data_IF_159337323506
#
_entry.id   IF_159337323506
#
_cell.length_a   1.000
_cell.length_b   1.000
_cell.length_c   1.000
_cell.angle_alpha   90.00
_cell.angle_beta   90.00
_cell.angle_gamma   90.00
#
_symmetry.space_group_name_H-M   'P 1'
#
loop_
_entity.id
_entity.type
_entity.pdbx_description
1 polymer ?
#
# COMPACT_ATOMS: atom_id res chain seq x y z
N UNK A 1 -23.74 -21.29 41.91
CA UNK A 1 -22.37 -20.91 41.50
C UNK A 1 -21.75 -21.61 40.09
N UNK A 2 -21.91 -20.94 39.16
CA UNK A 2 -21.45 -21.81 37.99
C UNK A 2 -20.98 -20.72 36.78
N UNK A 3 -19.34 -20.32 36.61
CA UNK A 3 -18.92 -19.08 36.56
C UNK A 3 -19.36 -19.92 34.50
N UNK A 4 -19.60 -18.89 33.89
CA UNK A 4 -19.71 -19.56 32.65
C UNK A 4 -18.60 -18.81 32.08
N UNK A 5 -17.34 -19.84 31.44
CA UNK A 5 -16.29 -18.92 30.49
C UNK A 5 -16.51 -18.80 29.12
N UNK A 6 -16.13 -17.84 29.04
CA UNK A 6 -16.15 -17.39 27.68
C UNK A 6 -15.58 -17.98 26.62
N UNK A 7 -16.30 -18.68 25.83
CA UNK A 7 -15.37 -19.02 24.12
C UNK A 7 -15.24 -18.17 23.55
N UNK A 8 -14.14 -17.71 23.65
CA UNK A 8 -13.68 -16.50 22.82
C UNK A 8 -13.39 -16.71 21.31
N UNK A 9 -14.95 -16.51 20.59
CA UNK A 9 -14.19 -16.57 18.80
C UNK A 9 -13.11 -15.35 18.23
N UNK A 10 -11.89 -16.16 18.40
CA UNK A 10 -10.99 -15.25 18.24
C UNK A 10 -9.85 -15.63 17.37
N UNK A 11 -10.41 -15.83 16.05
CA UNK A 11 -10.05 -15.85 15.20
C UNK A 11 -8.66 -15.21 14.43
N UNK A 12 -7.66 -15.18 15.92
CA UNK A 12 -6.90 -14.05 15.33
C UNK A 12 -5.44 -14.86 14.69
N UNK A 13 -5.41 -14.28 13.08
CA UNK A 13 -4.15 -14.78 12.14
C UNK A 13 -3.35 -13.20 13.03
N UNK A 14 -2.14 -14.33 13.48
CA UNK A 14 -1.65 -12.93 14.46
C UNK A 14 -0.52 -12.64 13.26
N UNK A 15 -0.57 -10.92 12.79
CA UNK A 15 -0.32 -10.78 11.52
C UNK A 15 1.77 -10.62 11.98
N UNK A 16 2.27 -10.76 11.00
CA UNK A 16 3.78 -11.67 11.19
C UNK A 16 4.69 -10.10 10.15
N UNK A 17 5.40 -9.54 11.40
CA UNK A 17 5.89 -8.33 11.01
C UNK A 17 6.43 -7.72 9.48
N UNK A 18 6.82 -7.15 8.80
CA UNK A 18 7.37 -6.96 7.86
C UNK A 18 5.94 -7.58 6.56
N UNK A 19 5.06 -8.21 6.64
CA UNK A 19 4.07 -8.74 5.81
C UNK A 19 3.08 -7.88 5.26
N UNK A 20 3.11 -7.53 4.18
CA UNK A 20 2.01 -6.83 3.45
C UNK A 20 0.52 -7.47 2.61
N UNK A 21 -0.65 -6.68 3.67
CA UNK A 21 -1.61 -7.67 2.73
C UNK A 21 -2.49 -6.19 1.97
N UNK A 22 -3.12 -6.52 0.93
CA UNK A 22 -3.33 -5.57 -0.23
C UNK A 22 -5.00 -6.02 -0.35
N UNK A 23 -5.75 -5.65 -0.83
CA UNK A 23 -7.32 -5.59 -1.53
C UNK A 23 -8.45 -5.99 -0.75
N UNK A 24 -8.69 -7.48 -0.96
CA UNK A 24 -9.39 -8.63 0.27
C UNK A 24 -8.86 -8.74 1.75
N UNK A 25 -7.26 -9.19 1.63
CA UNK A 25 -6.56 -8.90 2.37
C UNK A 25 -6.83 -7.95 4.07
N UNK A 26 -6.20 -7.12 3.39
CA UNK A 26 -6.52 -5.70 4.18
C UNK A 26 -8.16 -5.42 4.67
N UNK A 27 -8.85 -5.73 3.71
CA UNK A 27 -10.38 -5.01 4.12
C UNK A 27 -10.94 -6.30 4.73
N UNK A 28 -11.28 -7.30 4.45
CA UNK A 28 -11.47 -8.42 5.48
C UNK A 28 -12.08 -8.29 6.90
N UNK A 29 -11.54 -7.52 7.56
CA UNK A 29 -11.79 -7.12 9.01
C UNK A 29 -12.01 -5.94 9.19
N UNK A 30 -12.72 -4.73 8.27
CA UNK A 30 -13.29 -3.99 8.82
C UNK A 30 -14.21 -3.95 9.29
N UNK A 31 -15.09 -2.71 10.44
CA UNK A 31 -16.21 -3.06 10.98
C UNK A 31 -17.03 -2.90 9.84
N UNK A 32 -17.17 -1.95 9.68
CA UNK A 32 -17.59 -1.86 8.02
C UNK A 32 -18.22 -2.75 6.80
N UNK A 33 -19.17 -3.36 6.69
CA UNK A 33 -19.63 -4.13 5.70
C UNK A 33 -19.26 -3.61 4.56
N UNK A 34 -18.43 -3.59 3.50
CA UNK A 34 -18.03 -3.83 2.42
C UNK A 34 -18.24 -4.51 1.24
N UNK A 35 -19.42 -3.80 0.29
CA UNK A 35 -19.88 -5.06 -0.92
C UNK A 35 -19.13 -4.89 -1.34
N UNK A 36 -18.72 -6.26 -2.25
CA UNK A 36 -17.56 -6.17 -3.40
C UNK A 36 -18.74 -6.22 -4.62
N UNK A 37 -18.03 -4.46 -5.03
CA UNK A 37 -19.06 -4.43 -6.80
C UNK A 37 -18.34 -5.05 -7.88
N UNK A 38 -18.58 -5.45 -9.09
CA UNK A 38 -18.12 -5.58 -10.18
C UNK A 38 -16.68 -4.60 -10.63
N UNK A 39 -15.94 -4.55 -11.13
CA UNK A 39 -15.08 -3.48 -11.52
C UNK A 39 -15.95 -3.00 -12.50
N UNK A 40 -16.41 -1.59 -12.58
CA UNK A 40 -16.81 -0.54 -13.62
C UNK A 40 -15.50 -0.28 -14.75
N UNK A 41 -16.10 -0.24 -15.86
CA UNK A 41 -15.37 -0.08 -17.54
C UNK A 41 -15.09 1.61 -16.87
N UNK A 42 -13.41 1.57 -16.62
CA UNK A 42 -13.39 3.14 -16.67
C UNK A 42 -13.71 4.24 -17.96
N UNK A 43 -14.18 5.55 -17.42
CA UNK A 43 -14.58 6.20 -19.07
C UNK A 43 -13.29 6.54 -20.02
N UNK A 44 -13.60 6.53 -20.92
CA UNK A 44 -12.79 6.82 -22.31
C UNK A 44 -11.71 8.09 -21.90
N UNK A 45 -12.22 9.07 -20.74
CA UNK A 45 -11.52 10.53 -20.87
C UNK A 45 -10.23 9.90 -19.65
N UNK A 46 -10.29 8.64 -18.67
CA UNK A 46 -9.48 8.50 -17.57
C UNK A 46 -8.29 7.37 -18.65
N UNK A 47 -7.19 7.70 -19.37
CA UNK A 47 -6.53 7.25 -19.71
C UNK A 47 -5.10 7.99 -19.38
N UNK A 48 -4.15 6.80 -19.02
CA UNK A 48 -2.79 7.98 -19.08
C UNK A 48 -1.71 7.13 -20.04
N UNK A 49 -0.36 7.42 -20.16
CA UNK A 49 0.57 6.80 -21.08
C UNK A 49 1.22 6.25 -20.10
N UNK A 50 1.83 5.01 -20.38
CA UNK A 50 3.03 4.31 -19.52
C UNK A 50 4.39 5.16 -19.57
N UNK A 51 5.10 4.86 -18.42
CA UNK A 51 6.09 5.34 -18.02
C UNK A 51 7.00 5.00 -19.53
N UNK A 52 8.30 5.42 -19.72
CA UNK A 52 9.10 4.97 -20.42
C UNK A 52 10.46 4.69 -19.68
N UNK A 53 10.88 3.50 -19.56
CA UNK A 53 11.85 2.82 -19.00
C UNK A 53 13.28 2.88 -19.43
N UNK A 54 13.13 3.47 -20.55
CA UNK A 54 14.67 4.33 -21.56
C UNK A 54 14.87 5.52 -20.96
N UNK A 55 13.97 6.28 -20.08
CA UNK A 55 14.33 7.50 -20.12
C UNK A 55 13.88 8.13 -18.47
N UNK A 56 13.89 9.62 -18.24
CA UNK A 56 13.56 9.72 -16.81
C UNK A 56 12.91 8.98 -15.71
N UNK A 57 12.07 8.25 -16.41
CA UNK A 57 11.30 7.51 -15.02
C UNK A 57 11.26 6.25 -14.93
N UNK A 58 12.31 5.89 -15.83
CA UNK A 58 13.55 5.01 -15.10
C UNK A 58 14.54 4.61 -14.48
N UNK A 59 15.32 5.99 -15.03
CA UNK A 59 16.51 6.31 -14.26
C UNK A 59 15.66 6.49 -12.33
N UNK A 60 14.58 7.93 -12.07
CA UNK A 60 13.93 7.27 -11.45
C UNK A 60 14.16 6.12 -10.50
N UNK A 61 13.14 5.59 -11.11
CA UNK A 61 12.42 4.17 -10.47
C UNK A 61 14.01 3.12 -10.26
N UNK A 62 15.29 3.37 -10.71
CA UNK A 62 16.14 2.50 -10.86
C UNK A 62 16.95 3.04 -9.36
N UNK A 63 17.18 4.68 -9.30
CA UNK A 63 17.47 4.91 -8.13
C UNK A 63 16.13 4.60 -6.80
N UNK A 64 15.45 4.52 -6.99
CA UNK A 64 14.72 4.62 -5.32
C UNK A 64 15.11 3.14 -5.22
N UNK A 65 14.91 2.04 -6.08
CA UNK A 65 15.43 0.54 -5.95
C UNK A 65 17.03 0.63 -5.37
N UNK A 66 17.65 1.42 -5.80
CA UNK A 66 19.08 0.90 -4.96
C UNK A 66 19.19 1.54 -3.81
N UNK A 67 18.45 2.80 -3.49
CA UNK A 67 18.04 3.31 -2.41
C UNK A 67 17.44 2.92 -1.31
N UNK A 68 16.86 1.73 -2.07
CA UNK A 68 15.53 0.99 -0.78
C UNK A 68 14.23 2.30 -0.46
N UNK A 69 14.41 3.12 -0.99
CA UNK A 69 12.98 4.21 -0.67
C UNK A 69 11.52 3.51 -1.49
N UNK A 70 10.90 4.06 -0.53
CA UNK A 70 9.22 3.81 -0.97
C UNK A 70 8.63 5.11 -1.48
N UNK A 71 7.86 5.10 -2.08
CA UNK A 71 7.24 6.49 -2.76
C UNK A 71 5.42 5.97 -2.30
N UNK A 72 5.04 6.85 -2.26
CA UNK A 72 3.72 6.68 -2.76
C UNK A 72 2.84 6.45 -4.10
N UNK A 73 3.89 6.91 -5.09
CA UNK A 73 3.74 6.48 -5.99
C UNK A 73 3.66 5.48 -7.03
N UNK A 74 4.54 4.64 -6.11
CA UNK A 74 4.49 3.05 -6.10
C UNK A 74 3.18 1.82 -6.02
N UNK A 75 3.87 2.60 -4.22
CA UNK A 75 3.00 1.74 -3.30
C UNK A 75 1.28 1.80 -3.09
N UNK A 76 0.88 3.28 -3.46
CA UNK A 76 -0.72 3.56 -4.28
C UNK A 76 -0.87 3.11 -5.29
N UNK A 77 0.05 2.41 -6.18
CA UNK A 77 -0.61 2.52 -7.47
C UNK A 77 -1.06 3.56 -8.22
N UNK A 78 -0.18 4.55 -7.99
CA UNK A 78 -0.58 5.88 -8.66
C UNK A 78 -0.56 6.56 -10.35
N UNK A 79 -2.16 6.53 -10.64
CA UNK A 79 -1.59 6.60 -12.27
C UNK A 79 -1.02 7.63 -13.65
N UNK A 80 -0.65 8.36 -11.97
CA UNK A 80 0.49 9.41 -12.86
C UNK A 80 1.80 9.40 -12.33
N UNK A 81 2.25 8.25 -12.38
CA UNK A 81 3.94 7.92 -11.87
C UNK A 81 4.57 8.05 -13.04
N UNK A 82 3.85 7.72 -14.38
CA UNK A 82 4.35 7.92 -15.66
C UNK A 82 5.25 9.35 -15.56
N UNK A 83 4.10 10.39 -15.34
CA UNK A 83 3.84 11.46 -16.10
C UNK A 83 5.07 12.41 -14.84
N UNK A 84 4.88 11.88 -13.59
CA UNK A 84 5.74 12.25 -12.60
C UNK A 84 7.30 11.96 -12.17
N UNK A 85 7.49 11.16 -12.47
CA UNK A 85 8.68 10.30 -12.33
C UNK A 85 9.57 11.26 -13.87
N UNK A 86 8.51 10.81 -15.12
CA UNK A 86 9.30 11.58 -16.25
C UNK A 86 9.48 12.97 -15.93
N UNK A 87 9.12 13.49 -15.29
CA UNK A 87 9.43 15.24 -15.17
C UNK A 87 10.33 15.40 -13.75
N UNK A 88 10.65 14.00 -12.99
CA UNK A 88 11.95 14.39 -11.91
C UNK A 88 11.33 14.21 -10.61
N UNK A 89 9.82 14.14 -10.45
CA UNK A 89 9.03 14.38 -9.05
C UNK A 89 8.57 12.92 -8.40
N UNK A 90 9.06 12.91 -7.51
CA UNK A 90 8.90 11.69 -6.55
C UNK A 90 8.07 12.25 -4.88
N UNK A 91 7.22 11.44 -4.52
CA UNK A 91 6.61 11.62 -3.35
C UNK A 91 6.88 10.05 -2.48
N UNK A 92 8.00 10.78 -1.38
CA UNK A 92 8.39 9.50 -0.86
C UNK A 92 7.53 9.42 0.49
N UNK A 93 8.03 7.89 0.86
CA UNK A 93 6.61 7.81 1.90
C UNK A 93 7.87 7.23 3.09
N UNK A 94 7.53 7.80 4.17
CA UNK A 94 8.57 7.56 5.50
C UNK A 94 8.08 6.37 6.72
N UNK A 95 8.93 5.61 7.06
CA UNK A 95 8.51 4.45 7.99
C UNK A 95 7.84 3.25 7.00
N UNK A 96 8.71 3.44 6.12
CA UNK A 96 8.32 1.80 5.09
C UNK A 96 6.91 2.30 4.19
N UNK A 97 6.63 1.03 4.19
CA UNK A 97 5.80 0.81 2.89
C UNK A 97 4.30 -0.08 3.91
N UNK A 98 4.58 -0.15 5.07
CA UNK A 98 3.42 -0.95 5.51
C UNK A 98 2.40 -0.13 6.32
N UNK A 99 0.99 0.28 6.12
CA UNK A 99 0.56 0.83 6.86
C UNK A 99 -0.86 -0.09 8.04
N UNK A 100 -0.17 0.95 9.11
CA UNK A 100 -1.39 0.19 10.04
C UNK A 100 -2.85 0.56 10.49
N UNK A 101 -2.86 1.65 9.05
CA UNK A 101 -4.46 1.42 9.11
C UNK A 101 -4.79 0.84 7.95
N UNK A 102 -5.78 0.60 7.83
CA UNK A 102 -6.62 -0.02 6.78
C UNK A 102 -7.72 0.75 5.75
N UNK A 103 -7.33 1.65 5.26
CA UNK A 103 -8.23 2.43 4.65
C UNK A 103 -8.92 1.88 3.47
N UNK A 104 -10.57 1.39 2.81
CA UNK A 104 -11.27 0.59 2.21
C UNK A 104 -10.52 1.03 0.35
N UNK A 105 -9.78 2.32 0.17
CA UNK A 105 -10.06 2.83 -1.10
C UNK A 105 -8.22 3.19 -1.02
N UNK A 106 -7.41 2.93 -0.40
CA UNK A 106 -6.02 2.82 -0.01
C UNK A 106 -5.49 1.49 -0.92
N UNK A 107 -4.57 1.58 -1.89
CA UNK A 107 -3.42 0.45 -2.14
C UNK A 107 -1.90 -0.06 -1.21
N UNK A 108 -2.01 1.51 -0.38
CA UNK A 108 -0.70 0.58 0.35
C UNK A 108 -0.82 -0.30 1.42
N UNK A 109 -0.08 -1.11 1.44
CA UNK A 109 -0.51 -2.73 2.18
C UNK A 109 -0.58 -2.35 4.14
N UNK A 110 -1.22 -2.90 4.00
CA UNK A 110 -1.35 -3.43 5.56
C UNK A 110 -1.55 -4.25 6.22
N UNK A 111 -0.62 -4.24 7.53
CA UNK A 111 0.67 -4.64 8.48
C UNK A 111 0.28 -4.71 9.38
N UNK A 112 1.13 -5.59 10.14
CA UNK A 112 2.95 -4.66 11.27
C UNK A 112 4.06 -4.26 10.74
N UNK A 113 4.45 -3.01 10.78
CA UNK A 113 5.47 -2.54 10.34
C UNK A 113 6.90 -3.39 10.84
N UNK A 114 8.14 -3.19 10.19
CA UNK A 114 9.29 -3.24 10.38
C UNK A 114 9.61 -2.22 11.46
N UNK A 115 10.58 -1.73 12.44
CA UNK A 115 11.04 -1.00 13.27
C UNK A 115 11.26 0.12 12.06
N UNK A 116 11.34 1.53 12.78
CA UNK A 116 11.96 2.45 12.26
C UNK A 116 13.10 2.32 11.30
N UNK A 117 13.50 2.44 10.10
CA UNK A 117 14.69 2.58 9.66
C UNK A 117 16.20 3.57 10.40
N UNK A 118 16.90 3.07 11.38
CA UNK A 118 17.88 4.02 12.13
C UNK A 118 18.63 5.12 11.12
N UNK A 119 19.13 5.19 9.73
CA UNK A 119 19.38 5.68 9.06
C UNK A 119 18.39 6.74 8.38
N UNK A 120 17.00 6.35 8.46
CA UNK A 120 15.87 7.53 7.84
C UNK A 120 15.79 8.69 8.84
N UNK A 121 15.67 9.56 8.49
CA UNK A 121 15.82 11.34 8.99
C UNK A 121 14.38 11.34 10.13
N UNK A 122 14.60 11.91 11.25
CA UNK A 122 13.48 12.29 11.91
C UNK A 122 12.54 13.24 11.56
#
# INVERSE_FOLDING_TARGET
MSTRNAGETGNGLTRVAGVKEKGELKTARIPIRIVPQAPQRKPEWIRVKAGNDSGRFGEIKRMLREQKLHTVCEEAACPNIGECFGRGTATFMILGDICTRRCPFCDVGHGKPLPPAADEPA
#
